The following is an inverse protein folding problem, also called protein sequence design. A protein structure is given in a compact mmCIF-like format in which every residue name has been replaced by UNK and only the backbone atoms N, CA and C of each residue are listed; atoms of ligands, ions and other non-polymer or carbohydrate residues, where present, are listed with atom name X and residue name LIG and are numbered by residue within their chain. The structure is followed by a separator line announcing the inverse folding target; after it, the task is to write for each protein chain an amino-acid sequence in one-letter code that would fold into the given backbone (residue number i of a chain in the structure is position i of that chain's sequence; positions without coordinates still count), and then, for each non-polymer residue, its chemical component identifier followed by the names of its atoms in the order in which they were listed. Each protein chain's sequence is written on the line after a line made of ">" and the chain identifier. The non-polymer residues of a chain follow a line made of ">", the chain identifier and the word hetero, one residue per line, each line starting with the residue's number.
data_IF_557712097781
#
_entry.id   IF_557712097781
#
_cell.length_a   1.000
_cell.length_b   1.000
_cell.length_c   1.000
_cell.angle_alpha   90.00
_cell.angle_beta   90.00
_cell.angle_gamma   90.00
#
_symmetry.space_group_name_H-M   'P 1'
#
loop_
_entity.id
_entity.type
_entity.pdbx_description
1 polymer ?
#
# COMPACT_ATOMS: atom_id res chain seq x y z
N UNK A 1 5.68 -22.29 25.74
CA UNK A 1 5.27 -21.57 24.74
C UNK A 1 4.76 -20.21 24.22
N UNK A 2 4.34 -19.47 23.56
CA UNK A 2 3.50 -18.50 23.67
C UNK A 2 1.98 -18.45 23.23
N UNK A 3 1.08 -18.04 23.64
CA UNK A 3 -0.18 -17.90 23.61
C UNK A 3 -0.33 -16.46 22.84
N UNK A 4 -0.98 -16.39 21.95
CA UNK A 4 -1.72 -15.68 20.74
C UNK A 4 -3.03 -15.11 20.40
N UNK A 5 -3.20 -13.63 21.12
CA UNK A 5 -4.63 -13.04 20.92
C UNK A 5 -4.21 -12.91 19.66
N UNK A 6 -5.38 -12.47 19.11
CA UNK A 6 -5.59 -12.30 17.63
C UNK A 6 -6.88 -11.66 17.72
N UNK A 7 -7.26 -9.81 17.13
CA UNK A 7 -7.81 -9.43 17.45
C UNK A 7 -7.74 -8.62 15.49
N UNK A 8 -8.45 -9.14 15.07
CA UNK A 8 -9.15 -8.50 13.73
C UNK A 8 -9.47 -7.07 13.18
N UNK A 9 -8.97 -5.88 13.02
CA UNK A 9 -9.50 -4.50 12.96
C UNK A 9 -10.25 -4.74 11.46
N UNK A 10 -10.57 -5.48 11.14
CA UNK A 10 -11.06 -4.84 9.94
C UNK A 10 -11.48 -3.68 8.75
N UNK A 11 -9.92 -3.91 8.41
CA UNK A 11 -9.27 -2.78 7.96
C UNK A 11 -10.29 -1.69 8.02
N UNK A 12 -9.78 -0.93 9.97
CA UNK A 12 -10.65 0.03 10.26
C UNK A 12 -9.70 0.78 11.78
N UNK A 13 -8.58 1.38 10.94
CA UNK A 13 -8.05 2.24 12.39
C UNK A 13 -8.82 2.41 13.72
N UNK A 14 -10.17 2.84 13.62
CA UNK A 14 -10.91 2.56 15.14
C UNK A 14 -11.23 1.51 16.03
N UNK A 15 -11.30 0.13 15.24
CA UNK A 15 -11.21 -1.38 15.48
C UNK A 15 -9.68 -1.38 16.07
N UNK A 16 -8.44 -1.25 15.25
CA UNK A 16 -7.54 -1.32 15.95
C UNK A 16 -6.94 -0.81 17.02
N UNK A 17 -7.55 0.71 17.01
CA UNK A 17 -7.55 1.59 18.74
C UNK A 17 -8.13 0.53 19.87
N UNK A 18 -9.43 0.44 19.56
CA UNK A 18 -10.05 -0.71 20.50
C UNK A 18 -9.74 -2.10 21.15
N UNK A 19 -8.70 -2.85 19.98
CA UNK A 19 -8.19 -3.90 20.00
C UNK A 19 -6.66 -3.70 20.90
N UNK A 20 -6.10 -2.68 20.82
CA UNK A 20 -4.71 -2.16 21.78
C UNK A 20 -5.64 -2.38 23.26
N UNK A 21 -6.60 -1.22 23.21
CA UNK A 21 -6.69 -1.06 24.38
C UNK A 21 -7.35 -2.14 25.02
N UNK A 22 -8.05 -3.11 24.28
CA UNK A 22 -8.51 -4.59 24.98
C UNK A 22 -6.99 -5.59 25.49
N UNK A 23 -6.12 -5.53 24.51
CA UNK A 23 -5.13 -6.28 24.85
C UNK A 23 -3.91 -5.98 26.16
N UNK A 24 -4.03 -4.41 26.34
CA UNK A 24 -3.67 -3.29 27.35
C UNK A 24 -4.82 -3.93 28.72
N UNK A 25 -5.91 -3.84 28.79
CA UNK A 25 -6.42 -4.25 30.17
C UNK A 25 -6.38 -5.79 30.24
N UNK A 26 -6.16 -6.58 29.32
CA UNK A 26 -6.07 -8.52 29.27
C UNK A 26 -4.16 -7.95 29.99
N UNK A 27 -3.62 -7.06 29.82
CA UNK A 27 -2.00 -7.46 30.45
C UNK A 27 -1.41 -8.16 29.50
N UNK A 28 -1.09 -7.93 28.38
CA UNK A 28 -0.48 -9.47 28.15
C UNK A 28 0.61 -8.66 27.75
N UNK A 29 1.82 -9.26 27.39
CA UNK A 29 3.14 -9.34 27.71
C UNK A 29 3.86 -8.42 26.33
N UNK A 30 3.49 -9.15 25.05
CA UNK A 30 3.34 -7.72 23.91
C UNK A 30 2.23 -7.64 22.87
N UNK A 31 2.84 -6.19 22.56
CA UNK A 31 1.21 -6.27 21.63
C UNK A 31 2.12 -6.03 19.81
N UNK A 32 1.80 -6.91 18.86
CA UNK A 32 2.18 -6.70 17.56
C UNK A 32 0.97 -5.98 17.00
N UNK A 33 1.06 -4.87 16.11
CA UNK A 33 0.14 -4.06 15.30
C UNK A 33 0.78 -4.05 13.80
N UNK A 34 -0.31 -4.39 13.20
CA UNK A 34 0.38 -4.02 11.63
C UNK A 34 -0.92 -2.89 11.01
N UNK A 35 -0.54 -1.50 11.42
CA UNK A 35 -1.43 -0.37 11.01
C UNK A 35 -1.90 0.05 9.66
N UNK A 36 -3.13 0.26 9.81
CA UNK A 36 -4.15 0.45 8.72
C UNK A 36 -3.28 1.87 8.10
N UNK A 37 -3.41 2.64 8.59
CA UNK A 37 -2.56 3.91 8.04
C UNK A 37 -1.59 4.46 9.09
N UNK A 38 -0.67 5.26 8.44
CA UNK A 38 0.29 5.79 9.40
C UNK A 38 0.11 6.70 10.68
N UNK A 39 -1.16 7.40 10.26
CA UNK A 39 -1.59 8.29 11.60
C UNK A 39 -2.30 7.92 12.39
N UNK A 40 -2.45 8.89 13.55
CA UNK A 40 -3.60 9.08 14.71
C UNK A 40 -3.17 7.70 15.46
N UNK A 41 -1.53 7.44 15.98
CA UNK A 41 -1.38 6.36 16.42
C UNK A 41 -0.94 6.64 18.25
N UNK A 42 -0.32 7.71 18.39
CA UNK A 42 0.23 8.51 19.51
C UNK A 42 -0.53 8.16 20.93
N UNK A 43 -1.56 8.71 20.44
CA UNK A 43 -1.99 8.07 21.92
C UNK A 43 -2.48 6.95 22.43
N UNK A 44 -2.72 5.88 21.41
CA UNK A 44 -3.26 4.71 22.11
C UNK A 44 -2.01 3.71 22.13
N UNK A 45 -0.73 4.50 21.25
CA UNK A 45 0.50 4.03 21.80
C UNK A 45 1.01 4.06 23.12
N UNK A 46 1.16 5.37 23.54
CA UNK A 46 1.24 6.25 24.49
C UNK A 46 0.83 5.18 26.34
N UNK A 47 -0.18 4.83 25.79
CA UNK A 47 -1.48 4.16 26.90
C UNK A 47 -0.57 2.68 26.85
N UNK A 48 -0.17 2.08 25.62
CA UNK A 48 0.55 0.56 26.09
C UNK A 48 1.78 1.10 26.63
N UNK A 49 2.41 2.14 26.39
CA UNK A 49 3.54 2.13 26.98
C UNK A 49 3.28 2.48 28.29
N UNK A 50 2.85 3.34 28.78
CA UNK A 50 2.25 3.74 30.04
C UNK A 50 2.19 2.11 31.19
N UNK A 51 1.61 1.18 30.76
CA UNK A 51 1.09 0.16 30.77
C UNK A 51 2.68 -0.98 30.71
N UNK A 52 3.63 -0.45 30.69
CA UNK A 52 4.58 -1.16 30.11
C UNK A 52 4.38 -2.27 29.21
N UNK A 53 3.94 -2.06 28.26
CA UNK A 53 3.80 -3.16 26.91
C UNK A 53 4.28 -2.79 26.02
N UNK A 54 5.25 -3.43 25.44
CA UNK A 54 5.95 -3.14 24.07
C UNK A 54 5.29 -3.68 23.19
N UNK A 55 5.36 -2.51 22.15
CA UNK A 55 4.55 -2.79 20.69
C UNK A 55 5.46 -2.90 20.20
N UNK A 56 5.27 -3.93 18.68
CA UNK A 56 6.36 -4.17 17.49
C UNK A 56 5.25 -3.87 16.22
N UNK A 57 5.86 -3.10 15.55
CA UNK A 57 5.14 -2.67 14.30
C UNK A 57 5.62 -3.91 13.04
N UNK A 58 4.44 -4.21 12.50
CA UNK A 58 4.60 -5.29 11.48
C UNK A 58 4.15 -4.65 10.39
N UNK A 59 4.99 -5.29 9.23
CA UNK A 59 4.79 -4.93 7.87
C UNK A 59 4.74 -3.52 7.52
N UNK A 60 3.44 -3.03 8.16
CA UNK A 60 3.68 -1.23 8.08
C UNK A 60 3.97 -0.55 9.07
N UNK A 61 4.18 0.53 8.62
CA UNK A 61 4.87 1.45 9.72
C UNK A 61 3.83 2.74 9.98
N UNK A 62 3.99 3.36 11.30
CA UNK A 62 3.49 4.39 11.53
C UNK A 62 4.28 5.56 11.01
N UNK A 63 3.90 6.79 10.58
CA UNK A 63 4.41 8.31 11.18
C UNK A 63 4.16 8.87 12.49
N UNK A 64 5.38 9.15 13.38
CA UNK A 64 5.12 9.80 14.50
C UNK A 64 6.26 10.53 15.08
N UNK A 65 6.12 11.36 16.08
CA UNK A 65 7.12 12.51 16.52
C UNK A 65 8.16 11.23 17.45
N UNK A 66 7.44 10.53 18.49
CA UNK A 66 8.18 10.02 19.52
C UNK A 66 8.37 8.48 18.56
N UNK A 67 9.71 7.98 18.25
CA UNK A 67 9.74 6.67 17.94
C UNK A 67 10.28 5.71 19.21
N UNK A 68 10.03 6.27 20.47
CA UNK A 68 9.85 5.54 21.60
C UNK A 68 8.75 4.70 21.89
N UNK A 69 7.37 5.04 21.40
CA UNK A 69 6.39 4.47 21.62
C UNK A 69 6.17 3.46 21.15
N UNK A 70 7.08 2.58 19.67
CA UNK A 70 7.02 0.87 19.69
C UNK A 70 8.56 0.84 19.94
N UNK A 71 8.92 -0.53 19.81
CA UNK A 71 10.41 -1.36 19.92
C UNK A 71 11.05 -1.40 18.85
N UNK A 72 10.23 -1.55 17.56
CA UNK A 72 11.12 -2.13 16.57
C UNK A 72 9.87 -2.25 15.45
N UNK A 73 10.16 -1.73 14.34
CA UNK A 73 9.39 -2.18 13.34
C UNK A 73 9.88 -3.02 12.66
N UNK A 74 9.38 -4.12 11.81
CA UNK A 74 9.82 -4.99 10.76
C UNK A 74 8.83 -5.36 9.71
N UNK A 75 9.68 -5.02 8.52
CA UNK A 75 8.67 -4.49 7.42
C UNK A 75 9.78 -4.41 6.61
N UNK A 76 9.17 -4.05 4.86
CA UNK A 76 9.58 -3.94 3.71
C UNK A 76 9.62 -2.34 3.59
N UNK A 77 10.43 -2.05 2.48
CA UNK A 77 10.68 -0.45 1.98
C UNK A 77 10.02 -0.43 0.79
N UNK A 78 8.62 -0.02 1.20
CA UNK A 78 7.86 0.29 0.32
C UNK A 78 8.23 1.50 -0.68
N UNK A 79 9.15 2.41 -0.59
CA UNK A 79 9.14 3.48 -1.48
C UNK A 79 10.38 2.46 -2.91
N UNK A 80 11.51 1.64 -2.14
CA UNK A 80 12.05 0.79 -2.85
C UNK A 80 10.99 0.22 -3.93
N UNK A 81 10.48 -0.59 -3.33
CA UNK A 81 9.46 -1.62 -4.11
C UNK A 81 8.57 -0.32 -5.11
N UNK A 82 8.35 0.58 -4.78
CA UNK A 82 7.86 1.50 -6.00
C UNK A 82 8.82 2.00 -6.37
N UNK A 83 10.00 2.01 -6.26
CA UNK A 83 11.29 2.58 -7.22
C UNK A 83 11.72 1.56 -8.12
N UNK A 84 11.39 0.09 -7.35
CA UNK A 84 12.03 -0.71 -8.03
C UNK A 84 10.93 -1.25 -9.61
N UNK A 85 9.64 -1.40 -9.39
CA UNK A 85 8.33 -1.23 -10.17
C UNK A 85 9.29 0.04 -11.44
N UNK A 86 8.99 1.43 -10.81
CA UNK A 86 9.29 1.94 -12.15
C UNK A 86 10.72 1.44 -12.88
N UNK A 87 11.40 0.82 -12.67
CA UNK A 87 13.02 0.60 -12.87
C UNK A 87 12.85 -0.54 -13.71
N UNK A 88 11.95 -1.37 -13.43
CA UNK A 88 11.44 -2.51 -13.73
C UNK A 88 11.14 -1.83 -15.32
N UNK A 89 10.04 -1.52 -15.19
CA UNK A 89 9.26 -0.78 -16.66
C UNK A 89 10.38 -0.23 -17.41
N UNK A 90 11.25 0.83 -17.11
CA UNK A 90 12.52 1.44 -17.74
C UNK A 90 13.08 0.33 -18.96
N UNK A 91 13.67 -0.89 -18.10
CA UNK A 91 14.43 -1.57 -19.06
C UNK A 91 13.08 -2.72 -19.57
N UNK A 92 12.09 -2.87 -19.36
CA UNK A 92 10.83 -3.40 -20.03
C UNK A 92 10.86 -2.77 -21.36
N UNK A 93 10.58 -1.48 -21.31
CA UNK A 93 10.75 -0.69 -23.02
C UNK A 93 11.66 -0.54 -22.85
N UNK A 94 12.87 -0.42 -22.96
CA UNK A 94 13.88 -0.27 -23.47
C UNK A 94 14.47 -1.83 -24.25
N UNK A 95 14.21 -2.64 -23.70
CA UNK A 95 13.80 -3.96 -24.34
C UNK A 95 12.92 -4.52 -25.77
N UNK A 96 12.27 -3.44 -25.42
CA UNK A 96 11.39 -3.62 -26.68
C UNK A 96 11.41 -2.86 -27.46
N UNK A 97 12.52 -1.62 -27.36
CA UNK A 97 12.82 -0.55 -28.38
C UNK A 97 11.72 0.58 -28.20
N UNK A 98 10.99 0.59 -27.36
CA UNK A 98 10.31 1.67 -26.69
C UNK A 98 10.51 2.83 -25.95
N UNK A 99 11.23 2.92 -25.32
CA UNK A 99 11.64 3.98 -24.53
C UNK A 99 11.98 5.21 -24.82
N UNK A 100 11.28 5.41 -26.23
CA UNK A 100 11.15 7.17 -26.97
C UNK A 100 9.81 7.30 -27.05
N UNK A 101 8.98 6.21 -26.95
CA UNK A 101 7.59 6.15 -27.17
C UNK A 101 6.54 6.88 -26.07
N UNK A 102 5.73 8.02 -26.03
CA UNK A 102 4.97 7.97 -25.03
C UNK A 102 3.85 6.60 -24.09
N UNK A 103 4.03 6.87 -23.09
CA UNK A 103 3.95 5.87 -22.59
C UNK A 103 2.75 6.34 -21.28
N UNK A 104 1.42 6.17 -21.38
CA UNK A 104 0.35 6.43 -20.95
C UNK A 104 -0.07 5.33 -19.70
N UNK A 105 0.10 5.88 -18.38
CA UNK A 105 0.04 4.82 -17.44
C UNK A 105 -1.18 5.38 -16.31
N UNK A 106 -1.87 4.22 -15.90
CA UNK A 106 -2.67 4.40 -14.73
C UNK A 106 -2.43 3.62 -13.35
N UNK A 107 -2.79 3.98 -12.12
CA UNK A 107 -1.94 3.18 -11.33
C UNK A 107 -3.70 2.74 -10.03
N UNK A 108 -2.99 1.82 -10.29
CA UNK A 108 -3.97 1.07 -8.46
C UNK A 108 -3.55 1.26 -7.34
N UNK A 109 -4.35 2.08 -6.96
CA UNK A 109 -3.46 2.39 -5.21
C UNK A 109 -4.04 1.48 -4.36
N UNK A 110 -3.30 0.99 -2.99
CA UNK A 110 -3.80 0.12 -1.60
C UNK A 110 -4.42 1.27 -1.37
N UNK A 111 -4.78 1.36 -0.04
CA UNK A 111 -5.66 1.94 0.96
C UNK A 111 -4.61 3.27 1.07
N UNK A 112 -5.30 3.77 1.16
CA UNK A 112 -4.90 5.85 1.17
C UNK A 112 -4.51 5.67 2.45
N UNK A 113 -2.96 6.47 2.88
CA UNK A 113 -2.60 6.67 4.33
C UNK A 113 -2.10 5.70 4.74
N UNK A 114 -1.93 4.33 4.36
CA UNK A 114 -1.06 3.28 4.99
C UNK A 114 0.48 3.36 4.32
N UNK A 115 1.45 3.37 4.99
CA UNK A 115 2.38 3.51 4.60
C UNK A 115 3.24 2.52 3.11
N UNK A 116 2.61 1.17 2.89
CA UNK A 116 2.62 0.23 1.93
C UNK A 116 2.22 1.46 0.54
N UNK A 117 1.17 2.01 1.02
CA UNK A 117 0.39 2.86 -0.25
C UNK A 117 1.26 4.15 -0.82
N UNK A 118 1.83 4.81 0.11
CA UNK A 118 2.67 5.95 0.19
C UNK A 118 3.95 5.78 -0.25
N UNK A 119 4.69 4.87 0.43
CA UNK A 119 5.63 4.41 -0.25
C UNK A 119 5.74 3.80 -1.45
N UNK A 120 5.05 2.98 -1.88
CA UNK A 120 5.23 2.49 -2.76
C UNK A 120 4.65 3.55 -4.58
N UNK A 121 3.67 4.24 -4.19
CA UNK A 121 3.18 5.61 -4.67
C UNK A 121 4.33 6.16 -4.96
N UNK A 122 5.57 6.81 -4.11
CA UNK A 122 6.41 7.83 -3.98
C UNK A 122 7.16 7.36 -4.88
N UNK A 123 7.94 6.05 -4.88
CA UNK A 123 9.28 5.43 -5.16
C UNK A 123 8.87 5.22 -6.48
N UNK A 124 7.88 5.01 -7.01
CA UNK A 124 7.48 5.11 -8.66
C UNK A 124 7.48 6.39 -9.02
N UNK A 125 6.88 7.32 -8.39
CA UNK A 125 6.85 8.72 -9.03
C UNK A 125 8.23 9.31 -9.03
N UNK A 126 9.08 9.05 -8.25
CA UNK A 126 10.46 9.46 -8.68
C UNK A 126 11.38 9.08 -9.72
N UNK A 127 10.97 7.70 -10.29
CA UNK A 127 11.16 7.33 -11.58
C UNK A 127 10.74 7.96 -12.75
N UNK A 128 9.02 7.75 -12.31
CA UNK A 128 8.53 8.67 -13.17
C UNK A 128 8.71 10.47 -13.81
N UNK A 129 9.03 10.96 -12.64
CA UNK A 129 9.76 12.21 -13.08
C UNK A 129 10.75 12.26 -13.97
N UNK A 130 11.95 11.08 -14.12
CA UNK A 130 12.86 11.47 -14.78
C UNK A 130 12.46 10.41 -15.93
N UNK A 131 11.36 10.19 -16.64
CA UNK A 131 11.11 9.71 -17.70
C UNK A 131 10.01 11.03 -18.63
N UNK A 132 10.14 11.59 -19.35
CA UNK A 132 9.69 12.55 -19.43
C UNK A 132 8.29 12.17 -20.84
N UNK A 133 8.72 11.02 -20.93
CA UNK A 133 7.66 10.55 -22.08
C UNK A 133 7.06 9.68 -21.62
N UNK A 134 6.74 9.57 -19.88
CA UNK A 134 5.66 8.82 -19.56
C UNK A 134 4.80 9.65 -18.48
N UNK A 135 3.41 9.31 -18.96
CA UNK A 135 2.18 10.21 -19.08
C UNK A 135 1.36 9.40 -17.86
N UNK A 136 1.18 9.71 -16.63
CA UNK A 136 0.22 9.27 -15.14
C UNK A 136 -0.93 10.10 -15.59
N UNK A 137 -1.83 9.25 -16.15
CA UNK A 137 -3.35 9.73 -16.77
C UNK A 137 -4.20 9.55 -15.36
N UNK A 138 -4.20 8.49 -14.50
CA UNK A 138 -4.81 8.66 -12.97
C UNK A 138 -4.17 7.76 -12.42
N UNK A 139 -4.36 7.84 -10.50
CA UNK A 139 -4.46 7.12 -9.53
C UNK A 139 -5.46 7.67 -8.78
N UNK A 140 -6.34 5.87 -8.74
CA UNK A 140 -7.33 6.15 -8.17
C UNK A 140 -6.89 4.22 -6.85
N UNK A 141 -7.45 4.50 -5.62
CA UNK A 141 -7.24 3.58 -4.53
C UNK A 141 -8.63 2.31 -5.15
N UNK A 142 -7.80 1.19 -5.06
CA UNK A 142 -8.27 0.03 -4.73
C UNK A 142 -8.38 -0.91 -3.91
N UNK A 143 -7.70 -0.15 -2.23
CA UNK A 143 -8.00 -0.79 -1.27
C UNK A 143 -7.44 -2.59 -0.92
N UNK A 144 -6.16 -2.45 -1.67
CA UNK A 144 -5.98 -3.68 -1.83
C UNK A 144 -6.68 -4.49 -2.08
N UNK A 145 -8.06 -4.69 -2.76
CA UNK A 145 -8.96 -5.55 -2.74
C UNK A 145 -9.15 -5.88 -4.20
N UNK A 146 -9.38 -7.52 -4.10
CA UNK A 146 -9.68 -7.80 -5.70
C UNK A 146 -10.64 -7.14 -6.81
N UNK A 147 -11.91 -6.98 -6.25
CA UNK A 147 -13.27 -6.44 -6.30
C UNK A 147 -12.95 -4.85 -6.83
N UNK A 148 -12.36 -4.19 -5.38
CA UNK A 148 -12.60 -2.75 -5.57
C UNK A 148 -11.12 -2.23 -6.83
N UNK A 149 -10.32 -3.24 -6.95
CA UNK A 149 -9.33 -3.21 -8.22
C UNK A 149 -9.96 -3.28 -9.86
N UNK A 150 -10.30 -4.26 -9.53
CA UNK A 150 -11.75 -4.44 -10.84
C UNK A 150 -12.41 -3.19 -11.08
N UNK A 151 -13.34 -2.86 -10.07
CA UNK A 151 -14.14 -1.62 -10.16
C UNK A 151 -13.48 -0.73 -10.67
N UNK A 152 -12.36 -0.47 -10.24
CA UNK A 152 -11.30 0.74 -10.70
C UNK A 152 -10.79 0.86 -11.82
N UNK A 153 -9.95 -0.47 -12.32
CA UNK A 153 -9.80 -0.94 -13.78
C UNK A 153 -11.11 -0.84 -14.68
N UNK A 154 -12.52 -0.99 -14.83
CA UNK A 154 -13.50 -0.37 -15.78
C UNK A 154 -13.77 0.75 -15.63
N UNK A 155 -13.52 1.83 -14.27
CA UNK A 155 -13.37 3.01 -14.81
C UNK A 155 -12.67 3.84 -15.69
N UNK A 156 -11.37 2.92 -15.11
CA UNK A 156 -9.97 3.57 -16.25
C UNK A 156 -10.30 3.24 -17.40
N UNK A 157 -10.67 1.84 -17.99
CA UNK A 157 -10.99 1.32 -19.70
C UNK A 157 -11.89 2.49 -20.17
N UNK A 158 -12.98 2.97 -19.38
CA UNK A 158 -14.27 3.68 -19.81
C UNK A 158 -13.88 5.09 -19.83
N UNK A 159 -12.56 5.41 -19.30
CA UNK A 159 -11.96 6.88 -19.09
C UNK A 159 -11.14 7.36 -20.27
N UNK A 160 -9.88 6.01 -20.71
CA UNK A 160 -9.25 6.27 -21.26
C UNK A 160 -9.02 4.99 -22.26
N UNK A 161 -8.81 5.61 -23.72
CA UNK A 161 -8.82 4.51 -24.74
C UNK A 161 -7.44 3.76 -25.22
N UNK A 162 -6.36 5.10 -24.23
CA UNK A 162 -5.10 4.48 -24.45
C UNK A 162 -4.55 4.68 -23.50
N UNK A 163 -4.23 3.02 -22.90
CA UNK A 163 -3.30 3.02 -21.77
C UNK A 163 -2.32 1.47 -22.07
N UNK A 164 -1.35 2.52 -21.94
CA UNK A 164 -0.01 1.18 -22.41
C UNK A 164 0.27 0.34 -20.63
N UNK A 165 0.35 0.94 -19.91
CA UNK A 165 0.89 0.48 -18.62
C UNK A 165 -0.35 0.25 -17.33
N UNK A 166 -0.64 -0.35 -16.69
CA UNK A 166 -0.78 -0.53 -15.35
C UNK A 166 -0.18 -0.90 -13.70
N UNK A 167 0.08 0.20 -13.29
CA UNK A 167 0.43 0.06 -12.29
C UNK A 167 0.06 -0.61 -10.90
N UNK A 168 -0.20 -1.48 -10.26
CA UNK A 168 -1.25 -2.41 -9.02
C UNK A 168 0.09 -2.60 -7.96
N UNK A 169 -0.68 -1.78 -6.90
CA UNK A 169 0.55 -1.69 -5.34
C UNK A 169 0.47 -3.43 -4.95
N UNK A 170 -0.55 -4.05 -5.30
CA UNK A 170 -0.68 -5.38 -4.76
C UNK A 170 -1.17 -6.38 -6.20
N UNK A 171 -1.25 -7.71 -5.61
CA UNK A 171 -1.42 -8.75 -6.88
C UNK A 171 -3.17 -8.61 -7.25
N UNK A 172 -3.41 -9.02 -5.70
CA UNK A 172 -5.18 -8.96 -5.43
C UNK A 172 -6.10 -7.81 -6.41
N UNK A 173 -6.02 -6.37 -6.16
CA UNK A 173 -5.89 -5.23 -7.12
C UNK A 173 -5.40 -5.46 -9.01
N UNK A 174 -4.09 -6.31 -8.92
CA UNK A 174 -3.62 -6.64 -9.88
C UNK A 174 -4.73 -7.81 -11.16
N UNK A 175 -5.08 -8.77 -10.20
CA UNK A 175 -6.00 -10.08 -10.49
C UNK A 175 -7.19 -9.18 -11.19
N UNK A 176 -8.27 -8.43 -9.88
CA UNK A 176 -9.24 -7.98 -10.46
C UNK A 176 -8.86 -6.68 -11.79
N UNK A 177 -7.88 -5.67 -11.54
CA UNK A 177 -7.17 -5.31 -13.34
C UNK A 177 -7.66 -6.15 -14.37
N UNK A 178 -6.80 -7.44 -14.20
CA UNK A 178 -6.52 -8.39 -15.30
C UNK A 178 -8.26 -8.78 -15.42
N UNK A 179 -9.01 -9.16 -14.81
CA UNK A 179 -10.41 -9.45 -15.28
C UNK A 179 -11.66 -8.73 -15.55
N UNK A 180 -11.13 -7.05 -15.31
CA UNK A 180 -11.56 -6.22 -16.08
C UNK A 180 -11.12 -5.81 -17.60
N UNK A 181 -10.00 -5.60 -17.60
CA UNK A 181 -9.38 -5.89 -19.47
C UNK A 181 -10.00 -6.62 -19.85
N UNK A 182 -9.85 -7.99 -19.28
CA UNK A 182 -10.77 -9.60 -20.13
C UNK A 182 -11.75 -8.93 -20.83
N UNK A 183 -12.59 -8.80 -19.58
CA UNK A 183 -14.18 -8.67 -20.09
C UNK A 183 -14.59 -7.30 -21.07
N UNK A 184 -13.64 -6.21 -21.07
CA UNK A 184 -13.88 -5.51 -21.99
C UNK A 184 -13.16 -5.68 -22.97
N UNK A 185 -12.27 -7.22 -23.52
CA UNK A 185 -11.67 -7.23 -24.71
C UNK A 185 -11.03 -6.84 -25.06
N UNK A 186 -10.15 -5.96 -24.29
CA UNK A 186 -8.75 -5.10 -24.45
C UNK A 186 -7.58 -5.75 -23.76
N UNK A 187 -6.52 -5.24 -24.45
CA UNK A 187 -4.95 -5.79 -24.27
C UNK A 187 -4.45 -4.73 -24.04
N UNK A 188 -3.50 -4.88 -23.00
CA UNK A 188 -2.71 -3.84 -22.27
C UNK A 188 -1.19 -4.53 -21.82
#
# INVERSE_FOLDING_TARGET
>A
GYYLIFEDGQQKQENQVKAIRNLILQEVDYIVLDPIVETGWESVLEEAKEAGIPVILSDRRTEMEDDSLYTCWVGSDFAEEGRNAGHWLENYLEKQGRSGETVHIVSLQGTLGSSAQIGRTDGFAEVLQQNENWVMLERQSGDFTQAKGQEVMKEFLEKYEDIDVVISENDNMTFGAIEAIREAGRTI
#
